data_IF_159058843697
#
_entry.id   IF_159058843697
#
_cell.length_a   1.000
_cell.length_b   1.000
_cell.length_c   1.000
_cell.angle_alpha   90.00
_cell.angle_beta   90.00
_cell.angle_gamma   90.00
#
_symmetry.space_group_name_H-M   'P 1'
#
loop_
_entity.id
_entity.type
_entity.pdbx_description
1 polymer ?
#
# COMPACT_ATOMS: atom_id res chain seq x y z
N UNK A 1 -2.97 9.41 11.13
CA UNK A 1 -1.70 8.90 10.74
C UNK A 1 -0.68 9.68 10.82
N UNK A 2 0.77 9.38 10.78
CA UNK A 2 1.87 10.11 11.62
C UNK A 2 2.73 10.94 11.34
N UNK A 3 3.70 11.36 11.96
CA UNK A 3 4.25 12.49 11.51
C UNK A 3 5.35 12.13 10.19
N UNK A 4 5.92 10.65 10.13
CA UNK A 4 6.13 10.08 8.79
C UNK A 4 5.65 10.11 7.67
N UNK A 5 4.30 9.90 7.90
CA UNK A 5 3.78 9.99 6.53
C UNK A 5 3.42 11.40 6.20
N UNK A 6 3.44 12.53 6.39
CA UNK A 6 3.78 14.11 6.59
C UNK A 6 5.18 14.11 5.72
N UNK A 7 6.39 13.74 6.17
CA UNK A 7 7.64 13.70 5.43
C UNK A 7 7.29 13.42 3.82
N UNK A 8 6.91 12.29 4.11
CA UNK A 8 6.93 11.56 2.72
C UNK A 8 6.02 12.40 1.67
N UNK A 9 4.80 13.13 2.20
CA UNK A 9 3.66 14.10 1.21
C UNK A 9 4.60 15.80 0.88
N UNK A 10 5.41 16.39 2.01
CA UNK A 10 6.27 17.30 2.02
C UNK A 10 7.47 16.41 0.54
N UNK A 11 8.30 15.43 0.84
CA UNK A 11 9.18 15.12 0.47
C UNK A 11 8.70 15.09 -1.43
N UNK A 12 7.38 14.56 -1.95
CA UNK A 12 6.57 14.60 -2.65
C UNK A 12 6.33 15.97 -3.45
N UNK A 13 5.98 16.88 -2.42
CA UNK A 13 5.49 18.38 -3.45
C UNK A 13 6.81 18.66 -3.45
N UNK A 14 8.19 18.54 -3.07
CA UNK A 14 9.38 19.09 -3.40
C UNK A 14 9.81 18.54 -4.51
N UNK A 15 9.16 17.67 -5.33
CA UNK A 15 9.33 16.82 -6.44
C UNK A 15 8.58 17.05 -7.27
N UNK A 16 7.26 17.50 -7.11
CA UNK A 16 6.05 18.12 -7.71
C UNK A 16 5.51 16.29 -8.28
N UNK A 17 5.55 15.31 -7.80
CA UNK A 17 5.29 13.59 -7.74
C UNK A 17 3.97 13.95 -7.42
N UNK A 18 3.52 14.77 -6.53
CA UNK A 18 1.64 15.05 -6.20
C UNK A 18 0.97 15.65 -7.58
N UNK A 19 1.66 16.36 -8.38
CA UNK A 19 0.66 16.79 -9.57
C UNK A 19 1.08 15.91 -10.89
N UNK A 20 1.84 15.17 -10.99
CA UNK A 20 2.00 14.24 -11.80
C UNK A 20 1.43 13.05 -12.52
N UNK A 21 1.43 12.65 -13.17
CA UNK A 21 0.26 11.37 -14.05
C UNK A 21 -0.12 10.37 -13.00
N UNK A 22 -0.81 9.80 -12.40
CA UNK A 22 -1.50 8.99 -11.83
C UNK A 22 -1.02 7.62 -12.25
N UNK A 23 -0.92 7.68 -13.75
CA UNK A 23 -1.06 6.34 -14.17
C UNK A 23 0.19 5.81 -13.98
N UNK A 24 1.83 7.39 -14.58
CA UNK A 24 2.84 6.16 -13.84
C UNK A 24 3.19 6.18 -12.40
N UNK A 25 2.52 6.50 -11.46
CA UNK A 25 2.68 6.02 -10.38
C UNK A 25 1.79 4.66 -9.95
N UNK A 26 0.89 4.32 -10.52
CA UNK A 26 0.46 3.17 -11.04
C UNK A 26 1.51 1.74 -11.08
N UNK A 27 1.86 2.42 -12.29
CA UNK A 27 2.97 1.41 -12.66
C UNK A 27 4.26 1.15 -11.54
N UNK A 28 4.65 2.43 -11.33
CA UNK A 28 5.71 2.46 -10.16
C UNK A 28 5.22 1.56 -8.74
N UNK A 29 3.80 1.51 -8.19
CA UNK A 29 3.12 0.26 -7.56
C UNK A 29 3.33 -0.96 -8.15
N UNK A 30 3.24 -1.30 -9.52
CA UNK A 30 3.47 -2.41 -10.02
C UNK A 30 4.93 -2.81 -9.90
N UNK A 31 5.48 -2.10 -9.93
CA UNK A 31 7.51 -2.33 -10.00
C UNK A 31 7.81 -2.43 -8.64
N UNK A 32 7.57 -1.96 -7.50
CA UNK A 32 7.56 -2.46 -6.19
C UNK A 32 6.94 -3.32 -5.78
N UNK A 33 5.53 -3.91 -6.04
CA UNK A 33 5.09 -5.00 -5.98
C UNK A 33 5.69 -6.14 -6.55
N UNK A 34 6.64 -6.24 -7.84
CA UNK A 34 7.19 -7.00 -8.64
C UNK A 34 8.40 -7.41 -7.42
N UNK A 35 9.33 -6.44 -7.08
CA UNK A 35 10.51 -6.22 -6.18
C UNK A 35 10.13 -7.10 -4.86
N UNK A 36 8.80 -6.74 -4.14
CA UNK A 36 8.59 -7.71 -3.21
C UNK A 36 8.27 -9.28 -3.48
N UNK A 37 7.65 -9.51 -4.69
CA UNK A 37 7.73 -10.75 -4.77
C UNK A 37 9.00 -11.67 -5.14
N UNK A 38 9.75 -10.90 -5.77
CA UNK A 38 11.45 -10.99 -5.66
C UNK A 38 12.19 -11.40 -4.80
N UNK A 39 12.17 -10.47 -3.75
CA UNK A 39 12.78 -10.33 -2.36
C UNK A 39 12.47 -11.84 -1.79
N UNK A 40 10.94 -12.02 -1.73
CA UNK A 40 9.99 -12.81 -1.15
C UNK A 40 10.71 -14.59 -1.52
N UNK A 41 10.43 -14.59 -3.09
CA UNK A 41 11.19 -16.09 -3.59
C UNK A 41 12.75 -16.22 -3.01
N UNK A 42 13.66 -15.50 -3.12
CA UNK A 42 15.16 -15.25 -3.07
C UNK A 42 15.58 -15.16 -1.37
N UNK A 43 14.64 -15.00 -0.35
CA UNK A 43 14.48 -15.26 0.91
C UNK A 43 15.36 -13.76 1.44
N UNK A 44 15.48 -12.71 0.53
CA UNK A 44 16.07 -11.77 0.56
C UNK A 44 15.07 -10.53 1.64
N UNK A 45 15.39 -10.62 3.01
CA UNK A 45 15.02 -10.09 4.28
C UNK A 45 14.86 -8.24 3.81
N UNK A 46 16.42 -8.16 3.53
CA UNK A 46 16.03 -6.61 3.50
C UNK A 46 14.94 -5.71 1.87
N UNK A 47 15.27 -6.55 1.26
CA UNK A 47 14.49 -6.55 -0.04
C UNK A 47 12.89 -6.07 0.64
N UNK A 48 12.57 -7.18 0.80
CA UNK A 48 11.05 -7.38 1.36
C UNK A 48 10.84 -5.88 2.41
N UNK A 49 11.46 -5.76 3.41
CA UNK A 49 11.36 -4.72 4.15
C UNK A 49 11.19 -3.26 3.14
N UNK A 50 12.34 -3.24 2.30
CA UNK A 50 12.30 -2.08 1.31
C UNK A 50 11.17 -1.63 0.44
N UNK A 51 10.59 -3.06 -0.46
CA UNK A 51 9.62 -3.30 -1.01
C UNK A 51 8.04 -2.89 -0.35
N UNK A 52 8.12 -3.38 0.96
CA UNK A 52 6.65 -2.96 1.68
C UNK A 52 6.61 -1.57 1.91
N UNK A 53 7.87 -1.09 2.71
CA UNK A 53 7.76 0.51 2.24
C UNK A 53 7.64 1.74 0.87
N UNK A 54 8.40 1.12 -0.01
CA UNK A 54 8.22 1.57 -1.02
C UNK A 54 7.03 1.58 -1.87
N UNK A 55 5.94 0.57 -1.43
CA UNK A 55 4.57 0.23 -2.03
C UNK A 55 4.04 1.16 -1.02
N UNK A 56 4.26 1.85 0.39
CA UNK A 56 3.50 2.74 1.30
C UNK A 56 4.01 4.04 0.61
N UNK A 57 4.45 4.17 0.44
CA UNK A 57 5.21 5.88 -0.08
C UNK A 57 4.34 6.10 -1.40
N UNK A 58 4.35 5.11 -2.37
CA UNK A 58 4.00 5.14 -3.61
C UNK A 58 2.68 5.01 -3.67
N UNK A 59 1.68 4.37 -2.99
CA UNK A 59 0.68 4.50 -2.36
C UNK A 59 0.16 6.03 -2.09
N UNK A 60 1.01 6.29 -0.73
CA UNK A 60 0.39 8.03 -0.70
C UNK A 60 0.82 9.05 -1.71
N UNK A 61 1.74 9.06 -2.61
CA UNK A 61 1.78 9.72 -3.70
C UNK A 61 0.75 10.00 -4.84
N UNK A 62 0.45 8.28 -4.97
CA UNK A 62 -1.08 7.70 -5.44
C UNK A 62 -2.08 9.05 -5.19
N UNK A 63 -2.16 8.52 -3.89
CA UNK A 63 -3.58 9.19 -3.17
C UNK A 63 -3.20 10.82 -3.62
N UNK A 64 -2.04 11.51 -3.38
CA UNK A 64 -2.09 13.05 -3.74
C UNK A 64 -2.72 13.01 -4.85
N UNK A 65 -1.81 12.48 -5.92
CA UNK A 65 -2.06 12.32 -7.11
C UNK A 65 -4.06 12.52 -7.56
N UNK A 66 -4.73 11.73 -6.89
CA UNK A 66 -5.87 11.36 -6.92
C UNK A 66 -6.92 12.24 -6.29
N UNK A 67 -6.33 13.30 -5.93
CA UNK A 67 -7.17 13.86 -4.87
C UNK A 67 -7.67 13.25 -3.25
N UNK A 68 -7.15 11.97 -2.94
CA UNK A 68 -7.34 11.46 -2.27
C UNK A 68 -6.61 11.40 -0.57
N UNK A 69 -7.05 11.75 0.29
CA UNK A 69 -6.32 11.55 1.51
C UNK A 69 -6.50 9.79 2.32
N UNK A 70 -5.10 9.33 1.98
CA UNK A 70 -5.22 8.14 1.98
C UNK A 70 -5.50 7.21 3.76
N UNK A 71 -5.38 8.88 4.56
CA UNK A 71 -6.08 8.68 5.83
C UNK A 71 -7.62 7.94 5.80
N UNK A 72 -8.00 8.58 5.01
CA UNK A 72 -9.55 8.34 4.90
C UNK A 72 -9.45 7.04 3.86
N UNK A 73 -8.96 6.77 2.92
CA UNK A 73 -8.88 5.47 2.20
C UNK A 73 -8.64 4.50 3.36
N UNK A 74 -8.17 4.24 4.53
CA UNK A 74 -7.34 3.64 5.06
C UNK A 74 -8.51 3.01 6.35
N UNK A 75 -9.11 4.08 6.64
CA UNK A 75 -10.23 4.56 7.63
C UNK A 75 -11.72 3.50 7.15
N UNK A 76 -11.55 4.10 5.86
CA UNK A 76 -13.10 3.14 4.95
C UNK A 76 -12.40 1.93 4.93
N UNK A 77 -11.60 1.33 4.40
CA UNK A 77 -11.19 0.56 4.15
C UNK A 77 -11.25 -0.48 5.77
N UNK A 78 -10.62 0.02 6.43
CA UNK A 78 -10.36 -0.68 7.92
C UNK A 78 -12.29 -0.89 8.54
N UNK A 79 -12.95 -0.17 8.45
CA UNK A 79 -14.11 0.19 8.95
C UNK A 79 -14.89 -0.90 7.95
N UNK A 80 -14.74 -1.83 7.16
CA UNK A 80 -15.19 -2.94 6.51
C UNK A 80 -14.54 -4.35 6.73
N UNK A 81 -13.19 -4.43 7.49
CA UNK A 81 -12.60 -5.39 7.90
C UNK A 81 -12.66 -6.03 9.07
N UNK A 82 -12.90 -4.74 9.97
CA UNK A 82 -13.17 -4.60 11.40
C UNK A 82 -14.33 -5.62 11.74
N UNK A 83 -15.22 -5.77 11.19
CA UNK A 83 -16.76 -6.88 11.33
C UNK A 83 -16.45 -8.10 10.58
N UNK A 84 -15.62 -8.12 9.67
CA UNK A 84 -15.15 -9.46 8.62
C UNK A 84 -15.18 -10.54 10.33
N UNK A 85 -15.57 -11.99 9.68
CA UNK A 85 -16.09 -12.78 10.20
C UNK A 85 -15.08 -13.81 9.24
N UNK A 86 -14.75 -15.34 10.11
CA UNK A 86 -14.04 -15.81 8.97
C UNK A 86 -13.15 -17.23 10.06
N UNK A 87 -12.11 -17.87 9.20
CA UNK A 87 -11.34 -18.18 9.94
C UNK A 87 -10.37 -18.82 9.12
N UNK A 88 -9.00 -18.96 9.51
CA UNK A 88 -7.74 -19.43 9.09
C UNK A 88 -7.83 -20.70 8.21
N UNK A 89 -7.19 -20.90 6.97
CA UNK A 89 -7.51 -21.95 6.35
C UNK A 89 -6.09 -22.00 5.34
N UNK A 90 -5.34 -22.99 5.69
CA UNK A 90 -3.96 -23.15 4.54
C UNK A 90 -3.32 -21.86 4.51
N UNK A 91 -3.02 -21.06 5.92
CA UNK A 91 -2.21 -19.85 5.88
C UNK A 91 -2.85 -18.68 5.20
N UNK A 92 -4.72 -18.78 4.65
CA UNK A 92 -5.50 -17.78 4.21
C UNK A 92 -6.84 -17.51 4.79
N UNK A 93 -6.77 -16.33 5.28
CA UNK A 93 -7.84 -15.61 6.06
C UNK A 93 -9.13 -15.87 5.51
N UNK A 94 -10.06 -16.96 5.54
CA UNK A 94 -11.23 -17.07 4.62
C UNK A 94 -12.59 -16.53 4.67
N UNK A 95 -13.23 -15.59 4.82
CA UNK A 95 -14.72 -15.03 4.99
C UNK A 95 -15.47 -15.93 5.18
N UNK A 96 -16.30 -15.67 6.43
CA UNK A 96 -17.53 -16.90 6.80
C UNK A 96 -18.65 -17.03 5.57
N UNK A 97 -18.65 -16.14 4.86
CA UNK A 97 -19.36 -16.05 3.70
C UNK A 97 -19.13 -16.86 2.44
N UNK A 98 -17.42 -17.14 2.22
CA UNK A 98 -17.24 -17.90 1.68
C UNK A 98 -16.80 -19.35 1.67
N UNK A 99 -17.11 -20.24 3.08
CA UNK A 99 -17.44 -21.04 3.44
C UNK A 99 -18.73 -22.27 3.12
N UNK A 100 -19.27 -21.96 2.26
CA UNK A 100 -20.87 -22.75 1.76
C UNK A 100 -20.01 -24.10 1.64
#
# INVERSE_FOLDING_TARGET
>A
MNHLTAKIEQWAKERNLHTADPNKQMLKLGEEFGELCQGMVKGNEAQVIDSIGDMYVVLKILSMQLGLDIKDCVEMTYEEIRFRTGKMINGVFVKESDLL
#
